data_IF_741911788187
#
_entry.id   IF_741911788187
#
_cell.length_a   1.000
_cell.length_b   1.000
_cell.length_c   1.000
_cell.angle_alpha   90.00
_cell.angle_beta   90.00
_cell.angle_gamma   90.00
#
_symmetry.space_group_name_H-M   'P 1'
#
loop_
_entity.id
_entity.type
_entity.pdbx_description
1 polymer ?
#
# COMPACT_ATOMS: atom_id res chain seq x y z
N UNK A 1 -17.36 -16.18 -7.42
CA UNK A 1 -16.64 -15.00 -7.70
C UNK A 1 -15.25 -15.29 -8.80
N UNK A 2 -14.30 -16.06 -8.53
CA UNK A 2 -13.23 -16.16 -9.16
C UNK A 2 -13.50 -16.54 -11.02
N UNK A 3 -14.55 -17.62 -10.82
CA UNK A 3 -15.36 -17.93 -12.16
C UNK A 3 -15.85 -16.69 -13.01
N UNK A 4 -16.26 -15.83 -12.51
CA UNK A 4 -16.84 -14.41 -13.04
C UNK A 4 -16.32 -13.70 -13.37
N UNK A 5 -14.95 -13.71 -12.82
CA UNK A 5 -14.02 -12.54 -12.61
C UNK A 5 -13.00 -13.33 -13.64
N UNK A 6 -12.85 -14.38 -14.18
CA UNK A 6 -12.31 -15.36 -15.25
C UNK A 6 -13.04 -14.96 -16.62
N UNK A 7 -14.21 -14.66 -16.49
CA UNK A 7 -14.87 -15.07 -18.00
C UNK A 7 -14.58 -13.49 -18.25
N UNK A 8 -14.39 -13.87 -19.66
CA UNK A 8 -14.09 -12.88 -20.57
C UNK A 8 -15.50 -11.58 -21.52
N UNK A 9 -16.47 -12.17 -20.75
CA UNK A 9 -17.61 -11.96 -21.38
C UNK A 9 -18.01 -10.78 -20.02
N UNK A 10 -17.74 -10.51 -18.88
CA UNK A 10 -17.87 -10.06 -18.11
C UNK A 10 -17.52 -8.66 -18.26
N UNK A 11 -18.27 -7.53 -19.13
CA UNK A 11 -18.01 -6.24 -18.61
C UNK A 11 -17.46 -5.36 -17.66
N UNK A 12 -16.49 -4.40 -18.26
CA UNK A 12 -16.11 -3.38 -16.83
C UNK A 12 -17.68 -2.77 -16.17
N UNK A 13 -18.24 -2.20 -16.66
CA UNK A 13 -19.80 -2.02 -16.04
C UNK A 13 -20.35 -2.73 -15.12
N UNK A 14 -20.13 -4.06 -14.97
CA UNK A 14 -20.91 -4.72 -14.44
C UNK A 14 -19.65 -5.07 -13.49
N UNK A 15 -18.26 -5.48 -13.70
CA UNK A 15 -17.20 -4.98 -12.59
C UNK A 15 -17.16 -3.91 -11.58
N UNK A 16 -17.36 -2.73 -12.20
CA UNK A 16 -18.18 -1.65 -11.10
C UNK A 16 -19.14 -1.80 -10.42
N UNK A 17 -20.24 -2.25 -10.82
CA UNK A 17 -21.41 -2.77 -10.06
C UNK A 17 -20.98 -3.55 -9.06
N UNK A 18 -20.61 -4.52 -9.47
CA UNK A 18 -19.85 -5.93 -8.15
C UNK A 18 -18.70 -5.07 -7.13
N UNK A 19 -18.21 -3.88 -7.37
CA UNK A 19 -17.47 -3.69 -6.37
C UNK A 19 -17.80 -2.56 -5.50
N UNK A 20 -19.15 -2.31 -6.20
CA UNK A 20 -20.00 -1.05 -5.36
C UNK A 20 -21.32 -2.09 -3.93
N UNK A 21 -21.24 -3.39 -4.86
CA UNK A 21 -22.19 -4.07 -3.97
C UNK A 21 -21.71 -4.85 -3.14
N UNK A 22 -20.71 -5.57 -3.31
CA UNK A 22 -19.51 -5.75 -2.19
C UNK A 22 -18.82 -5.27 -1.50
N UNK A 23 -19.46 -5.42 0.09
CA UNK A 23 -18.94 -4.47 0.90
C UNK A 23 -17.53 -5.82 1.39
N UNK A 24 -16.46 -5.87 0.64
CA UNK A 24 -15.46 -6.63 1.52
C UNK A 24 -15.33 -6.33 2.81
N UNK A 25 -15.66 -6.95 3.61
CA UNK A 25 -15.54 -7.33 5.24
C UNK A 25 -14.63 -7.82 5.31
N UNK A 26 -13.16 -7.67 6.15
CA UNK A 26 -11.95 -8.18 5.80
C UNK A 26 -11.72 -9.23 6.35
N UNK A 27 -12.95 -9.52 7.41
CA UNK A 27 -12.31 -11.16 8.06
C UNK A 27 -12.57 -12.39 7.16
N UNK A 28 -13.75 -12.18 6.63
CA UNK A 28 -14.21 -13.71 5.50
C UNK A 28 -13.77 -13.32 4.50
N UNK A 29 -12.65 -12.66 3.96
CA UNK A 29 -11.80 -12.46 2.46
C UNK A 29 -10.32 -12.99 2.90
N UNK A 30 -9.65 -12.84 3.75
CA UNK A 30 -8.42 -13.15 4.36
C UNK A 30 -7.88 -14.33 4.81
N UNK A 31 -8.66 -15.46 5.25
CA UNK A 31 -8.77 -16.73 6.13
C UNK A 31 -8.68 -18.28 5.45
N UNK A 32 -8.37 -17.51 3.71
CA UNK A 32 -8.22 -18.62 2.76
C UNK A 32 -7.53 -18.55 1.59
N UNK A 33 -6.74 -19.51 1.17
CA UNK A 33 -5.99 -19.13 0.17
C UNK A 33 -6.57 -18.87 -1.25
N UNK A 34 -7.63 -19.21 -1.58
CA UNK A 34 -8.49 -19.57 -2.13
C UNK A 34 -9.11 -17.84 -2.37
N UNK A 35 -9.47 -17.14 -1.27
CA UNK A 35 -9.27 -15.92 -1.48
C UNK A 35 -8.41 -14.84 -1.70
N UNK A 36 -7.13 -15.23 -1.65
CA UNK A 36 -6.01 -14.34 -1.96
C UNK A 36 -6.09 -14.36 -3.49
N UNK A 37 -6.61 -15.19 -4.17
CA UNK A 37 -6.26 -15.18 -5.88
C UNK A 37 -7.51 -14.42 -6.33
N UNK A 38 -8.69 -14.58 -5.59
CA UNK A 38 -9.31 -13.53 -6.10
C UNK A 38 -9.57 -11.84 -5.76
N UNK A 39 -8.05 -11.39 -4.62
CA UNK A 39 -7.78 -10.23 -4.57
C UNK A 39 -7.37 -10.07 -5.34
N UNK A 40 -6.24 -10.47 -5.92
CA UNK A 40 -4.84 -9.87 -6.43
C UNK A 40 -5.87 -10.47 -7.74
N UNK A 41 -7.08 -10.94 -8.22
CA UNK A 41 -7.50 -10.89 -9.86
C UNK A 41 -8.53 -9.29 -10.05
N UNK A 42 -9.22 -9.23 -8.82
CA UNK A 42 -9.88 -8.21 -8.42
C UNK A 42 -9.01 -6.68 -8.50
N UNK A 43 -7.54 -6.73 -8.12
CA UNK A 43 -7.13 -5.56 -8.05
C UNK A 43 -6.39 -5.10 -9.44
N UNK A 44 -5.99 -6.58 -10.05
CA UNK A 44 -5.37 -6.70 -11.67
C UNK A 44 -6.27 -5.95 -12.36
N UNK A 45 -7.41 -6.38 -12.44
CA UNK A 45 -8.63 -5.90 -13.09
C UNK A 45 -9.03 -4.54 -12.82
N UNK A 46 -8.87 -3.97 -11.30
CA UNK A 46 -8.98 -3.11 -11.23
C UNK A 46 -8.21 -1.97 -11.63
N UNK A 47 -6.47 -2.41 -11.49
CA UNK A 47 -5.71 -1.40 -12.37
C UNK A 47 -6.03 -1.49 -14.02
N UNK A 48 -6.41 -2.12 -14.94
CA UNK A 48 -6.50 -2.16 -16.00
C UNK A 48 -7.64 -1.15 -16.68
N UNK A 49 -8.78 -1.30 -15.37
CA UNK A 49 -10.04 -0.31 -15.97
C UNK A 49 -9.59 0.78 -15.56
N UNK A 50 -8.80 1.06 -14.58
CA UNK A 50 -7.97 2.68 -14.07
C UNK A 50 -7.42 3.37 -15.57
N UNK A 51 -6.64 2.10 -16.27
CA UNK A 51 -5.95 2.91 -17.66
C UNK A 51 -6.80 3.19 -18.48
N UNK A 52 -8.02 2.77 -17.97
CA UNK A 52 -9.11 3.04 -19.12
C UNK A 52 -10.11 3.89 -18.94
N UNK A 53 -10.73 4.06 -17.85
CA UNK A 53 -11.45 5.03 -17.30
C UNK A 53 -11.32 6.12 -15.82
N UNK A 54 -11.44 6.91 -15.83
CA UNK A 54 -10.91 8.04 -15.34
C UNK A 54 -12.03 8.74 -14.46
N UNK A 55 -13.21 7.97 -14.18
CA UNK A 55 -14.18 8.21 -13.04
C UNK A 55 -14.25 7.13 -12.29
N UNK A 56 -13.35 6.98 -11.88
CA UNK A 56 -12.92 5.78 -10.48
C UNK A 56 -12.80 6.50 -9.43
N UNK A 57 -13.32 7.23 -8.24
CA UNK A 57 -12.89 8.40 -7.13
C UNK A 57 -12.66 7.51 -6.29
N UNK A 58 -12.72 6.20 -6.33
CA UNK A 58 -12.25 5.42 -4.56
C UNK A 58 -11.67 4.13 -5.27
N UNK A 59 -10.56 3.96 -4.70
CA UNK A 59 -10.25 2.44 -4.39
C UNK A 59 -10.99 1.68 -3.72
N UNK A 60 -11.01 0.40 -4.27
CA UNK A 60 -12.45 -0.67 -3.21
C UNK A 60 -11.56 -1.07 -2.50
N UNK A 61 -11.84 -1.37 -1.06
CA UNK A 61 -11.41 -1.55 0.07
C UNK A 61 -10.46 -2.85 -0.03
N UNK A 62 -10.97 -3.56 -0.74
CA UNK A 62 -9.93 -4.81 -1.27
C UNK A 62 -9.21 -4.81 -2.12
N UNK A 63 -8.81 -3.47 -2.80
CA UNK A 63 -7.26 -3.04 -3.03
C UNK A 63 -6.46 -2.59 -1.85
N UNK A 64 -6.67 -1.83 -0.86
CA UNK A 64 -6.38 -1.61 -0.10
C UNK A 64 -5.51 -3.18 1.23
N UNK A 65 -6.59 -3.78 1.42
CA UNK A 65 -6.33 -5.25 1.82
C UNK A 65 -4.87 -5.98 1.04
N UNK A 66 -5.02 -6.24 -0.12
CA UNK A 66 -4.56 -6.56 -1.16
C UNK A 66 -3.20 -6.29 -0.98
N UNK A 67 -2.79 -4.72 -0.50
CA UNK A 67 -1.64 -3.90 -1.20
C UNK A 67 -1.38 -4.42 0.38
N UNK A 68 -2.45 -4.50 1.44
CA UNK A 68 -1.32 -4.73 2.53
C UNK A 68 -0.54 -5.67 2.78
N UNK A 69 -1.42 -6.90 2.66
CA UNK A 69 -1.15 -8.75 2.24
C UNK A 69 -0.14 -8.78 1.77
N UNK A 70 -0.21 -8.40 0.35
CA UNK A 70 0.62 -9.21 -0.78
C UNK A 70 2.24 -9.35 -0.56
N UNK A 71 2.48 -10.39 -1.26
CA UNK A 71 3.92 -10.86 -0.97
C UNK A 71 4.45 -10.26 -2.29
N UNK A 72 3.55 -10.27 -3.88
CA UNK A 72 3.86 -9.68 -5.24
C UNK A 72 4.29 -8.37 -5.32
N UNK A 73 5.56 -8.44 -5.64
CA UNK A 73 6.09 -6.80 -5.46
C UNK A 73 5.66 -6.15 -6.87
N UNK A 74 5.35 -6.89 -7.88
CA UNK A 74 5.01 -6.43 -8.84
C UNK A 74 3.99 -5.50 -9.11
N UNK A 75 2.80 -6.15 -8.18
CA UNK A 75 1.31 -5.48 -8.23
C UNK A 75 1.70 -4.14 -7.45
N UNK A 76 2.50 -4.14 -6.28
CA UNK A 76 2.52 -3.30 -5.02
C UNK A 76 3.16 -2.23 -6.10
N UNK A 77 4.33 -2.38 -7.22
CA UNK A 77 4.58 -1.29 -7.84
C UNK A 77 3.48 -0.55 -8.67
N UNK A 78 2.43 -1.51 -9.66
CA UNK A 78 1.60 -1.20 -10.62
C UNK A 78 0.77 -0.57 -9.35
N UNK A 79 0.12 -0.93 -8.25
CA UNK A 79 -0.46 0.26 -7.17
C UNK A 79 0.09 1.49 -6.68
N UNK A 80 1.44 1.29 -6.96
CA UNK A 80 1.96 2.79 -6.54
C UNK A 80 2.22 3.92 -7.33
N UNK A 81 1.96 3.33 -8.59
CA UNK A 81 2.53 4.19 -9.71
C UNK A 81 0.77 4.63 -10.44
N UNK A 82 -0.55 4.12 -9.45
CA UNK A 82 -1.57 4.72 -9.67
C UNK A 82 -2.08 5.74 -9.55
N UNK A 83 -2.95 6.66 -9.62
CA UNK A 83 -3.40 7.99 -9.06
C UNK A 83 -3.92 7.79 -7.79
N UNK A 84 -3.36 8.66 -7.05
CA UNK A 84 -4.10 8.54 -5.28
C UNK A 84 -5.23 8.57 -5.41
N UNK A 85 -5.42 7.30 -4.68
CA UNK A 85 -6.65 7.34 -4.22
C UNK A 85 -6.73 6.84 -2.66
N UNK A 86 -7.75 8.06 -1.82
CA UNK A 86 -8.22 8.26 -0.72
C UNK A 86 -9.17 6.91 -0.44
N UNK A 87 -8.90 6.08 0.70
CA UNK A 87 -10.06 4.92 1.39
C UNK A 87 -10.21 5.80 1.99
N UNK A 88 -12.02 5.15 1.68
CA UNK A 88 -12.85 5.57 2.59
C UNK A 88 -12.89 5.27 3.78
N UNK A 89 -11.69 5.47 4.87
CA UNK A 89 -11.48 5.37 6.18
C UNK A 89 -12.58 5.57 7.44
N UNK A 90 -13.77 5.41 7.25
CA UNK A 90 -14.84 5.84 8.51
C UNK A 90 -14.50 5.74 9.74
N UNK A 91 -13.06 4.83 9.60
CA UNK A 91 -12.72 4.49 11.15
C UNK A 91 -11.47 4.23 11.36
N UNK A 92 -10.51 4.83 10.24
CA UNK A 92 -8.75 4.86 10.06
C UNK A 92 -8.32 5.37 11.76
N UNK A 93 -7.63 4.78 12.77
CA UNK A 93 -6.66 4.81 13.93
C UNK A 93 -5.49 5.80 13.44
N UNK A 94 -5.15 6.87 14.19
CA UNK A 94 -4.29 7.62 13.66
C UNK A 94 -2.95 7.09 13.44
N UNK A 95 -2.54 5.95 13.65
CA UNK A 95 -1.39 5.37 13.00
C UNK A 95 -2.07 4.53 11.16
N UNK A 96 -2.65 4.44 11.37
CA UNK A 96 -3.34 3.39 10.03
C UNK A 96 -2.78 4.26 8.75
N UNK A 97 -2.40 3.51 7.62
CA UNK A 97 -2.26 4.20 6.50
C UNK A 97 -3.46 4.36 5.62
N UNK A 98 -4.03 5.50 4.94
CA UNK A 98 -5.50 6.05 5.53
C UNK A 98 -5.11 6.12 3.08
N UNK A 99 -4.49 5.66 2.53
CA UNK A 99 -3.77 5.95 1.23
C UNK A 99 -3.27 5.08 0.52
N UNK A 100 -3.57 4.22 -0.43
CA UNK A 100 -2.87 2.96 -1.27
C UNK A 100 -1.53 3.08 -1.08
N UNK A 101 -0.49 4.53 -1.68
CA UNK A 101 0.45 4.66 -1.49
C UNK A 101 1.25 4.95 -0.10
N UNK A 102 0.53 4.52 1.22
CA UNK A 102 0.91 4.88 2.18
C UNK A 102 1.15 3.14 2.58
N UNK A 103 -0.39 2.48 1.91
CA UNK A 103 0.23 0.82 2.38
C UNK A 103 0.87 0.65 1.47
N UNK A 104 1.31 0.38 0.29
CA UNK A 104 2.46 0.04 -0.64
C UNK A 104 3.92 0.52 0.21
N UNK A 105 3.77 1.74 1.22
CA UNK A 105 5.34 2.11 1.39
C UNK A 105 5.69 1.10 2.72
N UNK A 106 4.54 0.90 3.60
CA UNK A 106 4.14 -0.03 4.58
C UNK A 106 4.54 -1.08 3.98
N UNK A 107 4.24 -1.93 2.78
CA UNK A 107 4.54 -3.18 2.91
C UNK A 107 5.50 -3.58 2.69
N UNK A 108 6.02 -4.57 3.59
CA UNK A 108 7.91 -5.66 3.46
C UNK A 108 8.21 -6.09 2.26
N UNK A 109 7.25 -6.39 1.53
CA UNK A 109 7.48 -6.61 -0.06
C UNK A 109 7.66 -5.88 -1.09
N UNK A 110 7.52 -4.04 -0.94
CA UNK A 110 7.59 -3.03 -1.86
C UNK A 110 9.32 -3.24 -2.02
N UNK A 111 9.34 -3.27 -3.53
CA UNK A 111 10.60 -3.06 -4.38
C UNK A 111 11.16 -2.66 -3.88
N UNK A 112 12.95 -2.66 -4.35
CA UNK A 112 13.56 -1.49 -3.67
C UNK A 112 13.61 -0.42 -4.51
N UNK A 113 13.08 -0.31 -6.15
CA UNK A 113 12.56 0.64 -6.83
C UNK A 113 11.52 1.28 -6.09
N UNK A 114 10.09 0.86 -6.13
CA UNK A 114 9.24 1.59 -5.57
C UNK A 114 9.56 3.07 -4.10
N UNK A 115 10.77 1.68 -2.94
CA UNK A 115 10.82 2.45 -2.01
C UNK A 115 11.93 3.44 -2.61
N UNK A 116 12.80 3.44 -3.15
CA UNK A 116 13.80 4.58 -3.85
C UNK A 116 12.82 5.64 -4.26
N UNK A 117 11.78 5.71 -5.32
CA UNK A 117 10.86 6.31 -5.96
C UNK A 117 10.01 7.24 -4.41
N UNK A 118 9.15 6.27 -2.87
CA UNK A 118 8.70 7.15 -2.52
C UNK A 118 10.09 7.86 -1.62
N UNK A 119 11.08 7.51 -1.41
CA UNK A 119 12.02 8.44 -0.41
C UNK A 119 12.46 9.50 -1.65
N UNK A 120 12.13 9.43 -2.45
CA UNK A 120 12.75 10.90 -4.04
C UNK A 120 11.28 12.21 -3.44
N UNK A 121 9.84 11.15 -4.00
CA UNK A 121 8.90 11.62 -4.09
C UNK A 121 8.20 12.35 -3.38
N UNK A 122 8.01 11.50 -2.21
CA UNK A 122 6.73 11.50 -1.26
C UNK A 122 6.19 12.54 0.02
N UNK A 123 5.03 12.86 0.34
CA UNK A 123 4.69 13.47 1.15
C UNK A 123 5.32 12.72 2.55
N UNK A 124 4.91 13.40 3.70
CA UNK A 124 5.96 13.06 4.55
C UNK A 124 4.92 11.90 5.35
N UNK A 125 3.79 11.50 5.28
CA UNK A 125 3.28 10.25 5.90
C UNK A 125 3.40 8.94 5.13
N UNK A 126 3.43 9.19 3.51
CA UNK A 126 4.24 8.19 2.79
C UNK A 126 5.63 7.66 3.13
N UNK A 127 6.22 8.56 3.74
CA UNK A 127 8.24 8.90 4.02
C UNK A 127 7.96 8.13 5.97
N UNK A 128 6.85 8.24 6.78
CA UNK A 128 6.29 7.85 7.94
C UNK A 128 6.21 6.50 7.71
N UNK A 129 5.15 6.05 6.87
CA UNK A 129 5.11 4.40 6.48
C UNK A 129 6.15 3.77 5.64
N UNK A 130 6.74 4.44 5.05
CA UNK A 130 8.63 3.41 4.44
C UNK A 130 8.96 3.65 5.85
N UNK A 131 9.13 4.70 6.19
CA UNK A 131 9.89 4.00 7.61
C UNK A 131 9.61 2.93 8.54
N UNK A 132 8.63 2.47 9.09
CA UNK A 132 7.65 1.52 9.83
C UNK A 132 7.78 0.34 8.84
N UNK A 133 8.54 0.25 7.55
CA UNK A 133 8.84 -0.79 6.94
C UNK A 133 9.88 -1.67 7.34
N UNK A 134 9.81 -2.58 7.37
CA UNK A 134 10.63 -4.16 8.00
C UNK A 134 11.48 -4.45 7.16
N UNK A 135 11.28 -4.11 6.40
CA UNK A 135 12.15 -4.69 4.52
C UNK A 135 13.12 -3.30 4.53
N UNK A 136 13.13 -1.91 5.08
CA UNK A 136 14.05 -1.22 4.59
C UNK A 136 15.15 -1.43 4.87
N UNK A 137 16.41 -0.85 3.94
CA UNK A 137 17.86 -1.21 4.02
C UNK A 137 18.50 -0.48 5.11
N UNK A 138 19.97 -0.13 5.50
CA UNK A 138 20.54 0.74 6.28
C UNK A 138 20.68 2.01 5.37
N UNK A 139 20.88 2.13 4.06
CA UNK A 139 20.73 3.32 3.26
C UNK A 139 19.52 4.20 3.01
N UNK A 140 18.51 3.31 3.21
CA UNK A 140 17.05 3.85 2.90
C UNK A 140 16.75 4.64 4.21
N UNK A 141 16.98 3.57 5.78
CA UNK A 141 17.23 4.04 7.01
C UNK A 141 17.85 5.66 7.06
N UNK A 142 19.27 5.82 6.80
CA UNK A 142 19.98 6.85 6.80
C UNK A 142 19.37 7.76 6.17
N UNK A 143 18.89 7.44 4.59
CA UNK A 143 18.19 9.11 4.10
C UNK A 143 16.71 9.13 4.60
N UNK A 144 16.15 8.51 5.13
CA UNK A 144 15.01 8.89 5.95
C UNK A 144 15.33 9.79 7.25
N UNK A 145 16.19 9.46 7.61
CA UNK A 145 16.85 9.90 9.20
C UNK A 145 17.26 11.22 8.47
N UNK A 146 18.11 11.47 7.35
CA UNK A 146 18.78 12.86 7.01
C UNK A 146 17.83 13.84 6.90
N UNK A 147 16.37 13.07 6.13
CA UNK A 147 15.35 14.43 6.28
C UNK A 147 14.97 15.56 7.62
N UNK A 148 15.37 14.81 8.60
CA UNK A 148 15.30 15.33 9.77
C UNK A 148 13.78 16.04 10.21
N UNK A 149 12.82 15.35 9.53
CA UNK A 149 11.35 15.24 10.02
C UNK A 149 11.30 13.96 11.52
N UNK A 150 10.59 14.76 12.60
CA UNK A 150 10.94 14.25 13.81
C UNK A 150 9.87 12.94 13.80
N UNK A 151 8.30 12.75 12.85
CA UNK A 151 7.20 12.00 12.89
C UNK A 151 8.19 10.99 11.33
N UNK A 152 9.30 11.40 10.83
CA UNK A 152 9.61 10.09 10.23
C UNK A 152 10.65 9.20 11.13
N UNK A 153 11.77 9.75 11.91
CA UNK A 153 12.62 9.10 13.00
C UNK A 153 12.05 8.38 14.13
N UNK A 154 10.56 9.44 14.88
CA UNK A 154 10.23 8.51 15.61
C UNK A 154 9.68 7.07 15.08
N UNK A 155 8.98 6.93 13.88
CA UNK A 155 8.74 6.10 12.79
C UNK A 155 9.99 4.79 12.95
N UNK A 156 11.40 5.18 12.59
CA UNK A 156 12.10 4.18 12.25
C UNK A 156 12.75 3.93 13.27
N UNK A 157 12.25 4.65 14.44
CA UNK A 157 12.83 4.19 15.86
C UNK A 157 11.36 2.53 16.57
N UNK A 158 10.15 3.27 16.05
CA UNK A 158 9.01 2.54 16.34
C UNK A 158 9.37 0.84 15.53
N UNK A 159 9.58 1.47 14.45
CA UNK A 159 10.32 -0.15 13.44
C UNK A 159 11.17 -0.89 13.96
N UNK A 160 12.70 -0.73 15.03
CA UNK A 160 13.65 -0.98 15.18
C UNK A 160 14.70 -0.59 13.68
N UNK A 161 14.34 0.26 13.19
CA UNK A 161 15.12 0.21 11.55
C UNK A 161 16.30 1.25 11.89
N UNK A 162 17.23 1.20 12.77
CA UNK A 162 17.93 1.52 12.91
C UNK A 162 19.13 1.01 13.30
N UNK A 163 20.88 1.82 13.50
CA UNK A 163 21.90 1.16 13.80
C UNK A 163 22.40 1.55 15.22
N UNK A 164 22.78 1.05 15.75
CA UNK A 164 23.61 2.16 17.28
C UNK A 164 24.15 3.50 16.57
N UNK A 165 24.69 3.21 15.24
CA UNK A 165 25.11 4.60 15.20
C UNK A 165 23.95 5.96 15.02
N UNK A 166 22.62 5.62 14.55
CA UNK A 166 21.65 5.98 14.37
C UNK A 166 20.84 6.84 15.68
N UNK A 167 21.36 6.10 16.78
CA UNK A 167 20.80 6.63 18.28
C UNK A 167 21.78 7.93 18.66
N UNK A 168 23.30 7.82 18.47
CA UNK A 168 24.06 8.72 18.86
C UNK A 168 24.10 9.76 18.24
N UNK A 169 23.34 9.86 16.99
CA UNK A 169 23.44 10.95 16.39
C UNK A 169 22.17 11.97 16.28
N UNK A 170 21.25 11.26 16.92
CA UNK A 170 19.63 11.52 17.24
C UNK A 170 19.55 12.20 18.55
N UNK A 171 20.44 11.76 19.47
CA UNK A 171 20.92 11.60 20.80
C UNK A 171 21.40 13.27 21.10
N UNK A 172 22.37 13.49 20.02
CA UNK A 172 23.13 14.65 19.86
C UNK A 172 23.11 15.93 19.11
N UNK A 173 21.63 15.73 18.56
CA UNK A 173 21.22 16.99 17.90
C UNK A 173 20.61 18.02 18.42
#
# INVERSE_FOLDING_TARGET
LIKLLNNNFFSDDNFVKLLKLYDFKSDDIYNSDDNRDVCTKIVERFCSLIETNHNIQYAPIGVYYTALETTNSNLLDVIYNMPEYSISAKNAQEDQPISLKEVVALNPNTSKTTQNQILRNSKVNELKFLALNESINLMIQQKLFKKNIEEISLSLIKANNYDDSFIDRFLNN
#
